data_IF_917140253607
#
_entry.id   IF_917140253607
#
_cell.length_a   1.000
_cell.length_b   1.000
_cell.length_c   1.000
_cell.angle_alpha   90.00
_cell.angle_beta   90.00
_cell.angle_gamma   90.00
#
_symmetry.space_group_name_H-M   'P 1'
#
loop_
_entity.id
_entity.type
_entity.pdbx_description
1 polymer ?
#
# COMPACT_ATOMS: atom_id res chain seq x y z
N UNK A 1 -6.32 -29.75 -16.32
CA UNK A 1 -5.26 -29.59 -16.76
C UNK A 1 -4.89 -27.40 -16.72
N UNK A 2 -4.00 -27.32 -15.75
CA UNK A 2 -3.85 -25.93 -15.73
C UNK A 2 -2.96 -24.98 -17.19
N UNK A 3 -4.19 -23.44 -17.02
CA UNK A 3 -3.87 -23.41 -19.02
C UNK A 3 -2.64 -22.51 -18.33
N UNK A 4 -1.24 -22.76 -19.14
CA UNK A 4 0.17 -22.42 -19.02
C UNK A 4 0.08 -21.29 -19.49
N UNK A 5 0.28 -20.21 -18.86
CA UNK A 5 0.46 -18.73 -19.89
C UNK A 5 1.62 -18.70 -20.59
N UNK A 6 1.92 -17.84 -22.27
CA UNK A 6 3.08 -17.74 -23.05
C UNK A 6 4.16 -17.28 -21.74
N UNK A 7 5.53 -17.56 -22.26
CA UNK A 7 6.24 -16.76 -21.66
C UNK A 7 6.59 -15.65 -21.44
N UNK A 8 6.37 -14.84 -22.93
CA UNK A 8 6.76 -13.29 -22.40
C UNK A 8 5.38 -12.87 -21.82
N UNK A 9 4.18 -13.26 -21.36
CA UNK A 9 3.09 -13.00 -20.56
C UNK A 9 3.45 -12.11 -19.24
N UNK A 10 2.85 -10.58 -18.89
CA UNK A 10 3.49 -10.38 -17.34
C UNK A 10 2.55 -11.36 -16.35
N UNK A 11 3.57 -11.26 -15.05
CA UNK A 11 2.22 -11.43 -14.32
C UNK A 11 1.63 -10.24 -13.58
N UNK A 12 0.94 -10.89 -12.56
CA UNK A 12 -0.60 -9.43 -12.01
C UNK A 12 -0.97 -9.77 -10.88
N UNK A 13 -0.94 -9.24 -9.75
CA UNK A 13 -1.64 -9.45 -8.53
C UNK A 13 -2.99 -8.75 -7.85
N UNK A 14 -3.89 -9.88 -8.16
CA UNK A 14 -5.18 -8.69 -7.82
C UNK A 14 -5.01 -8.53 -6.06
N UNK A 15 -6.06 -7.20 -5.87
CA UNK A 15 -6.13 -6.65 -4.91
C UNK A 15 -5.88 -7.66 -3.52
N UNK A 16 -5.39 -7.30 -2.54
CA UNK A 16 -5.13 -8.49 -1.49
C UNK A 16 -4.64 -9.34 -1.14
N UNK A 17 -3.82 -10.13 -2.56
CA UNK A 17 -3.50 -10.88 -3.36
C UNK A 17 -4.21 -11.96 -3.63
N UNK A 18 -5.73 -11.79 -3.64
CA UNK A 18 -6.61 -12.67 -3.21
C UNK A 18 -6.21 -13.59 -4.91
N UNK A 19 -5.76 -13.25 -5.93
CA UNK A 19 -5.96 -13.77 -7.07
C UNK A 19 -4.24 -13.30 -7.64
N UNK A 20 -3.93 -14.34 -9.10
CA UNK A 20 -3.08 -13.56 -9.59
C UNK A 20 -3.34 -14.21 -10.83
N UNK A 21 -2.78 -13.60 -11.80
CA UNK A 21 -3.05 -13.77 -13.53
C UNK A 21 -1.62 -13.15 -14.17
N UNK A 22 -1.63 -13.86 -15.71
CA UNK A 22 -0.89 -13.16 -16.90
C UNK A 22 -1.56 -12.55 -17.97
N UNK A 23 -0.76 -11.17 -18.37
CA UNK A 23 -1.46 -10.72 -19.56
C UNK A 23 -0.55 -9.90 -20.49
N UNK A 24 -1.18 -9.96 -21.69
CA UNK A 24 0.14 -9.57 -22.46
C UNK A 24 0.72 -8.38 -22.10
N UNK A 25 1.85 -7.97 -22.69
CA UNK A 25 3.21 -7.10 -22.06
C UNK A 25 2.34 -5.38 -22.72
N UNK A 26 1.81 -5.65 -24.05
CA UNK A 26 1.74 -4.60 -24.35
C UNK A 26 0.33 -4.04 -23.91
N UNK A 27 -0.34 -4.46 -22.71
CA UNK A 27 -2.02 -4.09 -22.26
C UNK A 27 -1.73 -2.87 -21.25
N UNK A 28 -2.40 -2.53 -21.06
CA UNK A 28 -1.86 -1.20 -19.92
C UNK A 28 -2.72 -1.86 -18.66
N UNK A 29 -2.21 -1.41 -17.51
CA UNK A 29 -2.96 -2.23 -15.90
C UNK A 29 -3.52 -0.65 -15.64
N UNK A 30 -4.44 -0.86 -15.06
CA UNK A 30 -4.51 -0.18 -13.83
C UNK A 30 -4.99 -0.64 -13.24
N UNK A 31 -4.92 -0.35 -11.28
CA UNK A 31 -5.80 -1.09 -10.15
C UNK A 31 -5.93 0.31 -9.40
N UNK A 32 -6.99 -0.62 -9.01
CA UNK A 32 -7.57 0.43 -7.82
C UNK A 32 -7.97 -0.64 -6.64
N UNK A 33 -8.17 -0.02 -5.43
CA UNK A 33 -8.52 -1.81 -3.73
C UNK A 33 -9.52 -2.60 -4.38
N UNK A 34 -10.39 -2.97 -5.29
CA UNK A 34 -11.54 -3.67 -5.35
C UNK A 34 -11.13 -3.93 -7.18
N UNK A 35 -10.52 -3.10 -7.99
CA UNK A 35 -10.74 -3.56 -9.19
C UNK A 35 -9.71 -3.37 -9.92
N UNK A 36 -8.98 -4.16 -11.29
CA UNK A 36 -7.98 -4.11 -12.27
C UNK A 36 -8.71 -4.02 -13.29
N UNK A 37 -8.22 -2.82 -13.98
CA UNK A 37 -8.82 -2.48 -15.71
C UNK A 37 -7.54 -3.38 -16.53
N UNK A 38 -7.23 -3.68 -17.61
CA UNK A 38 -6.93 -4.70 -18.34
C UNK A 38 -7.27 -3.58 -19.58
N UNK A 39 -6.15 -2.95 -20.52
CA UNK A 39 -7.12 -2.19 -21.46
C UNK A 39 -6.05 -2.36 -23.11
N UNK A 40 -6.33 -2.73 -23.93
CA UNK A 40 -5.70 -3.31 -25.08
C UNK A 40 -5.30 -1.63 -25.50
N UNK A 41 -3.81 -2.15 -26.38
CA UNK A 41 -3.23 -0.90 -27.24
C UNK A 41 -4.29 -0.28 -27.88
N UNK A 42 -4.89 -0.47 -28.94
CA UNK A 42 -5.56 0.76 -29.32
C UNK A 42 -7.21 0.83 -28.59
N UNK A 43 -7.40 0.56 -27.72
CA UNK A 43 -8.21 1.17 -26.23
C UNK A 43 -9.82 0.49 -27.00
N UNK A 44 -10.08 -0.11 -27.86
CA UNK A 44 -10.70 -1.49 -28.59
C UNK A 44 -12.37 -2.35 -27.66
N UNK A 45 -10.91 -2.81 -26.46
CA UNK A 45 -11.10 -3.81 -25.81
C UNK A 45 -10.25 -3.48 -24.25
N UNK A 46 -11.58 -3.10 -23.34
CA UNK A 46 -11.16 -3.19 -22.01
C UNK A 46 -11.80 -4.71 -21.21
N UNK A 47 -10.88 -4.97 -20.52
CA UNK A 47 -11.39 -6.10 -19.24
C UNK A 47 -10.98 -5.75 -18.17
N UNK A 48 -12.26 -5.65 -17.63
CA UNK A 48 -12.40 -5.18 -15.88
C UNK A 48 -12.30 -7.07 -14.83
N UNK A 49 -11.76 -6.36 -14.29
CA UNK A 49 -11.80 -7.34 -12.71
C UNK A 49 -12.18 -6.68 -11.69
N UNK A 50 -13.02 -7.15 -11.10
CA UNK A 50 -13.90 -6.71 -9.87
C UNK A 50 -13.86 -7.66 -8.32
N UNK A 51 -13.04 -7.30 -8.00
CA UNK A 51 -13.09 -8.64 -6.61
C UNK A 51 -13.77 -7.92 -5.33
N UNK A 52 -14.86 -9.17 -4.79
CA UNK A 52 -14.73 -8.96 -3.81
C UNK A 52 -14.61 -9.78 -2.58
N UNK A 53 -15.48 -9.52 -1.49
CA UNK A 53 -14.63 -10.90 -0.24
C UNK A 53 -16.14 -10.82 0.54
N UNK A 54 -16.29 -11.75 1.00
CA UNK A 54 -17.39 -12.03 2.08
C UNK A 54 -17.55 -13.66 2.74
N UNK A 55 -18.05 -13.52 3.71
CA UNK A 55 -17.73 -14.56 4.60
C UNK A 55 -19.28 -15.71 4.31
N UNK A 56 -20.23 -14.84 3.96
CA UNK A 56 -22.06 -15.03 4.04
C UNK A 56 -22.27 -15.80 2.22
N UNK A 57 -20.90 -15.93 1.28
CA UNK A 57 -21.38 -16.04 -0.01
C UNK A 57 -21.01 -17.33 -0.06
N UNK A 58 -20.51 -18.23 0.63
CA UNK A 58 -20.45 -20.02 0.19
C UNK A 58 -21.87 -20.14 0.23
N UNK A 59 -22.74 -20.21 0.78
CA UNK A 59 -24.38 -20.68 0.40
C UNK A 59 -25.23 -19.95 -0.69
N UNK A 60 -24.35 -19.04 -1.31
CA UNK A 60 -25.38 -18.47 -2.11
C UNK A 60 -24.89 -19.17 -3.60
N UNK A 61 -26.09 -19.23 -4.83
CA UNK A 61 -25.19 -19.94 -5.64
C UNK A 61 -24.53 -18.28 -6.62
N UNK A 62 -23.39 -19.18 -7.16
CA UNK A 62 -23.02 -17.80 -8.20
C UNK A 62 -23.35 -17.27 -9.23
N UNK A 63 -24.65 -17.54 -9.83
CA UNK A 63 -25.70 -17.10 -10.79
C UNK A 63 -26.46 -16.07 -10.03
N UNK A 64 -26.45 -16.33 -8.88
CA UNK A 64 -27.19 -15.06 -7.73
C UNK A 64 -26.13 -13.62 -7.15
N UNK A 65 -24.83 -14.28 -7.33
CA UNK A 65 -23.95 -13.02 -6.58
C UNK A 65 -23.93 -12.04 -8.00
N UNK A 66 -23.55 -12.71 -9.37
CA UNK A 66 -23.23 -12.21 -10.32
C UNK A 66 -24.35 -11.26 -11.02
N UNK A 67 -24.37 -9.91 -9.81
CA UNK A 67 -25.59 -9.31 -10.29
C UNK A 67 -25.10 -8.02 -11.51
N UNK A 68 -25.66 -8.71 -12.89
CA UNK A 68 -25.46 -7.74 -14.10
C UNK A 68 -25.68 -6.68 -14.10
N UNK A 69 -26.92 -6.11 -13.25
CA UNK A 69 -26.99 -4.67 -12.90
C UNK A 69 -26.16 -4.06 -12.13
N UNK A 70 -25.18 -4.64 -11.16
CA UNK A 70 -24.42 -4.02 -10.36
C UNK A 70 -23.41 -3.37 -11.16
N UNK A 71 -22.93 -4.26 -12.37
CA UNK A 71 -21.76 -3.49 -13.85
C UNK A 71 -22.38 -2.86 -14.80
N UNK A 72 -23.31 -2.99 -15.30
CA UNK A 72 -24.28 -2.15 -15.87
C UNK A 72 -25.72 -2.18 -15.90
N UNK A 73 -25.45 -0.31 -15.74
CA UNK A 73 -26.96 0.31 -15.45
C UNK A 73 -27.90 -0.50 -16.24
N UNK A 74 -28.35 -0.58 -17.30
CA UNK A 74 -28.61 -0.99 -18.66
C UNK A 74 -28.67 -1.74 -19.52
N UNK A 75 -29.50 -2.84 -19.89
CA UNK A 75 -28.84 -4.47 -20.23
C UNK A 75 -29.96 -4.66 -21.29
N UNK A 76 -29.93 -5.83 -22.48
CA UNK A 76 -30.45 -6.23 -22.91
C UNK A 76 -30.35 -7.70 -23.48
N UNK A 77 -31.04 -8.53 -23.54
CA UNK A 77 -30.40 -9.54 -24.54
C UNK A 77 -29.69 -10.57 -23.80
N UNK A 78 -29.44 -10.34 -22.78
CA UNK A 78 -29.30 -11.29 -21.47
C UNK A 78 -29.27 -12.74 -21.57
N UNK A 79 -27.99 -13.53 -21.59
CA UNK A 79 -27.90 -14.93 -21.76
C UNK A 79 -26.72 -15.80 -21.28
N UNK A 80 -27.33 -16.82 -21.14
CA UNK A 80 -26.16 -17.67 -20.38
C UNK A 80 -25.15 -17.89 -21.36
N UNK A 81 -23.71 -17.76 -21.08
CA UNK A 81 -22.75 -17.81 -22.25
C UNK A 81 -22.27 -18.99 -21.33
N UNK A 82 -20.80 -19.92 -22.31
CA UNK A 82 -20.00 -20.62 -21.75
C UNK A 82 -19.42 -20.22 -20.59
N UNK A 83 -19.12 -20.87 -19.13
CA UNK A 83 -18.43 -20.22 -18.27
C UNK A 83 -16.73 -20.51 -18.82
N UNK A 84 -15.94 -20.56 -17.61
CA UNK A 84 -14.62 -20.58 -17.56
C UNK A 84 -14.35 -22.18 -17.60
N UNK A 85 -13.40 -22.54 -18.61
CA UNK A 85 -13.05 -24.08 -18.26
C UNK A 85 -12.18 -23.95 -17.47
N UNK A 86 -12.23 -25.09 -16.22
CA UNK A 86 -11.25 -24.94 -14.57
C UNK A 86 -12.03 -25.35 -13.63
N UNK A 87 -11.30 -25.70 -12.46
CA UNK A 87 -11.03 -26.20 -10.87
C UNK A 87 -12.09 -25.26 -10.60
N UNK A 88 -12.06 -24.17 -10.84
CA UNK A 88 -12.67 -22.96 -10.44
C UNK A 88 -14.20 -23.13 -10.56
N UNK A 89 -14.94 -22.64 -9.72
CA UNK A 89 -16.69 -22.80 -9.97
C UNK A 89 -16.89 -21.40 -10.82
N UNK A 90 -17.74 -21.02 -11.90
CA UNK A 90 -17.85 -20.21 -13.11
C UNK A 90 -19.00 -20.47 -13.69
N UNK A 91 -19.51 -19.01 -14.38
CA UNK A 91 -20.15 -18.58 -14.58
C UNK A 91 -20.36 -17.44 -15.62
N UNK A 92 -20.65 -18.12 -17.13
CA UNK A 92 -20.47 -16.70 -17.81
C UNK A 92 -21.66 -16.39 -18.62
N UNK A 93 -22.17 -15.03 -18.64
CA UNK A 93 -23.17 -14.19 -19.28
C UNK A 93 -22.59 -13.58 -20.37
N UNK A 94 -23.94 -13.14 -21.36
CA UNK A 94 -23.69 -12.25 -22.42
C UNK A 94 -24.76 -11.25 -22.65
N UNK A 95 -24.32 -10.34 -23.40
CA UNK A 95 -25.52 -9.66 -23.34
C UNK A 95 -24.91 -7.82 -24.22
N UNK A 96 -26.24 -6.67 -24.09
CA UNK A 96 -25.52 -5.64 -24.47
C UNK A 96 -26.00 -4.75 -23.90
N UNK A 97 -25.52 -3.89 -23.52
CA UNK A 97 -25.52 -2.25 -22.33
C UNK A 97 -25.16 -0.96 -23.31
N UNK A 98 -25.88 -0.06 -22.78
CA UNK A 98 -26.07 1.22 -22.60
C UNK A 98 -24.68 2.04 -21.28
N UNK A 99 -23.38 2.08 -22.57
CA UNK A 99 -22.38 3.02 -21.56
C UNK A 99 -22.29 4.50 -21.10
N UNK A 100 -23.06 4.80 -21.94
CA UNK A 100 -23.05 6.44 -21.79
C UNK A 100 -23.90 7.25 -20.90
N UNK A 101 -23.47 8.19 -20.30
CA UNK A 101 -24.21 9.00 -19.49
C UNK A 101 -24.98 9.50 -19.61
N UNK A 102 -26.53 9.71 -19.35
CA UNK A 102 -27.43 9.94 -19.79
C UNK A 102 -27.11 11.89 -20.33
N UNK A 103 -27.53 12.01 -21.82
CA UNK A 103 -27.10 13.12 -22.71
C UNK A 103 -28.05 14.36 -21.95
N UNK A 104 -27.43 15.77 -21.70
CA UNK A 104 -28.40 16.56 -21.16
C UNK A 104 -30.17 16.63 -22.44
N UNK A 105 -31.07 16.95 -22.05
CA UNK A 105 -32.45 16.74 -22.35
C UNK A 105 -32.67 17.08 -24.01
N UNK A 106 -31.87 18.50 -24.02
CA UNK A 106 -31.77 18.90 -25.66
C UNK A 106 -31.23 18.08 -26.62
N UNK A 107 -30.32 17.01 -26.19
CA UNK A 107 -29.10 16.02 -27.34
C UNK A 107 -30.32 15.05 -27.13
N UNK A 108 -31.08 14.43 -27.07
CA UNK A 108 -31.64 13.59 -26.57
C UNK A 108 -32.64 13.20 -28.09
N UNK A 109 -33.23 13.97 -29.24
CA UNK A 109 -33.90 13.14 -29.98
C UNK A 109 -32.96 13.15 -31.11
N UNK A 110 -31.82 13.21 -31.34
CA UNK A 110 -31.05 12.88 -32.68
C UNK A 110 -29.51 12.20 -32.16
N UNK A 111 -29.57 11.68 -30.87
CA UNK A 111 -28.56 10.59 -30.39
C UNK A 111 -29.19 9.35 -30.61
N UNK A 112 -28.60 8.64 -31.30
CA UNK A 112 -29.05 6.72 -31.50
C UNK A 112 -28.03 6.18 -30.06
N UNK A 113 -29.14 5.37 -29.04
CA UNK A 113 -28.79 4.31 -28.36
C UNK A 113 -27.11 3.63 -28.60
N UNK A 114 -25.93 3.81 -28.58
CA UNK A 114 -24.98 2.70 -28.67
C UNK A 114 -25.04 1.70 -28.17
N UNK A 115 -25.52 0.80 -28.11
CA UNK A 115 -25.73 -0.69 -27.28
C UNK A 115 -24.54 -1.10 -27.55
N UNK A 116 -23.28 -1.46 -26.35
CA UNK A 116 -22.42 -2.30 -26.93
C UNK A 116 -22.16 -3.77 -25.99
N UNK A 117 -21.99 -4.79 -26.91
CA UNK A 117 -22.11 -6.42 -26.63
C UNK A 117 -20.81 -6.50 -25.44
N UNK A 118 -21.57 -7.05 -24.45
CA UNK A 118 -20.24 -7.42 -23.05
C UNK A 118 -20.38 -8.89 -23.27
N UNK A 119 -19.07 -8.96 -22.60
CA UNK A 119 -19.04 -10.62 -21.86
C UNK A 119 -18.81 -10.58 -20.45
N UNK A 120 -19.71 -10.96 -19.65
CA UNK A 120 -19.28 -11.20 -17.93
C UNK A 120 -18.94 -12.76 -17.69
N UNK A 121 -18.31 -13.22 -16.46
CA UNK A 121 -17.62 -14.17 -16.07
C UNK A 121 -17.79 -13.91 -14.73
N UNK A 122 -18.42 -14.67 -13.80
CA UNK A 122 -18.30 -14.77 -12.57
C UNK A 122 -17.42 -15.74 -11.88
N UNK A 123 -16.51 -15.69 -11.44
CA UNK A 123 -15.97 -17.09 -10.53
C UNK A 123 -16.15 -16.91 -8.95
N UNK A 124 -15.26 -17.88 -8.49
CA UNK A 124 -15.97 -17.80 -7.13
C UNK A 124 -14.45 -18.97 -6.47
N UNK A 125 -13.87 -18.55 -5.19
CA UNK A 125 -12.94 -19.66 -4.88
C UNK A 125 -13.14 -18.90 -3.11
N UNK A 126 -13.76 -20.08 -2.38
CA UNK A 126 -14.32 -20.32 -0.69
C UNK A 126 -14.61 -18.28 -0.83
N UNK A 127 -14.26 -17.84 -0.09
CA UNK A 127 -14.71 -15.83 0.46
C UNK A 127 -14.46 -15.32 -0.70
N UNK A 128 -13.83 -15.73 -2.04
CA UNK A 128 -12.82 -14.18 -2.51
C UNK A 128 -14.63 -14.59 -3.78
N UNK A 129 -15.08 -13.44 -4.47
CA UNK A 129 -15.91 -13.52 -5.80
C UNK A 129 -15.18 -12.85 -6.77
N UNK A 130 -15.00 -13.25 -8.00
CA UNK A 130 -14.41 -12.09 -8.97
C UNK A 130 -15.35 -12.10 -9.87
N UNK A 131 -15.62 -11.05 -10.75
CA UNK A 131 -16.19 -10.31 -11.32
C UNK A 131 -15.28 -9.96 -12.63
N UNK A 132 -15.49 -10.89 -14.08
CA UNK A 132 -14.37 -10.09 -14.92
C UNK A 132 -16.06 -9.72 -16.56
N UNK A 133 -15.49 -8.56 -16.23
CA UNK A 133 -16.15 -8.06 -17.86
C UNK A 133 -15.39 -7.50 -18.84
N UNK A 134 -15.73 -8.07 -19.75
CA UNK A 134 -15.22 -7.31 -21.27
C UNK A 134 -15.76 -6.95 -22.29
N UNK A 135 -15.67 -5.16 -22.48
CA UNK A 135 -16.55 -4.44 -23.13
C UNK A 135 -16.04 -4.11 -24.54
N UNK A 136 -16.33 -4.37 -25.62
CA UNK A 136 -16.07 -3.36 -26.83
C UNK A 136 -16.51 -2.50 -27.38
N UNK A 137 -15.39 -1.54 -27.61
CA UNK A 137 -15.77 -0.02 -27.68
C UNK A 137 -16.50 -0.33 -29.61
N UNK A 138 -16.37 -0.86 -30.38
CA UNK A 138 -16.97 -1.20 -31.50
C UNK A 138 -17.62 -2.04 -31.71
N UNK A 139 -17.23 -3.24 -32.95
CA UNK A 139 -18.33 -4.20 -32.84
C UNK A 139 -17.35 -5.67 -32.62
N UNK A 140 -18.11 -6.57 -32.10
CA UNK A 140 -17.61 -7.79 -31.68
C UNK A 140 -16.60 -8.53 -32.42
N UNK A 141 -15.36 -8.24 -31.71
CA UNK A 141 -13.79 -9.23 -31.73
C UNK A 141 -13.77 -10.50 -31.07
N UNK A 142 -14.31 -11.66 -31.77
CA UNK A 142 -13.83 -12.31 -31.16
C UNK A 142 -12.43 -12.88 -31.08
N UNK A 143 -11.47 -12.10 -31.37
CA UNK A 143 -9.88 -12.45 -30.91
C UNK A 143 -9.83 -12.16 -29.85
N UNK A 144 -10.33 -10.67 -29.90
CA UNK A 144 -10.33 -9.83 -28.01
C UNK A 144 -10.79 -10.92 -26.79
N UNK A 145 -12.44 -11.52 -27.17
CA UNK A 145 -13.26 -12.46 -26.62
C UNK A 145 -11.87 -13.70 -26.06
N UNK A 146 -11.49 -14.15 -27.04
CA UNK A 146 -10.61 -15.36 -26.69
C UNK A 146 -9.23 -15.14 -25.90
N UNK A 147 -8.75 -14.15 -26.36
CA UNK A 147 -7.81 -12.85 -25.68
C UNK A 147 -8.12 -12.53 -23.80
N UNK A 148 -9.27 -12.68 -24.01
CA UNK A 148 -9.53 -11.92 -22.64
C UNK A 148 -10.02 -13.52 -22.16
N UNK A 149 -10.63 -14.51 -22.81
CA UNK A 149 -10.96 -15.97 -21.69
C UNK A 149 -9.24 -16.15 -21.86
N UNK A 150 -8.12 -16.45 -22.17
CA UNK A 150 -6.56 -16.58 -22.27
C UNK A 150 -6.04 -16.10 -21.12
N UNK A 151 -6.51 -14.90 -20.45
CA UNK A 151 -5.80 -14.33 -19.84
C UNK A 151 -6.75 -14.53 -18.13
N UNK A 152 -7.88 -15.18 -18.35
CA UNK A 152 -8.66 -15.73 -17.19
C UNK A 152 -8.37 -17.12 -16.97
N UNK A 153 -8.30 -17.28 -17.98
CA UNK A 153 -7.65 -18.93 -17.90
C UNK A 153 -6.15 -19.27 -17.25
N UNK A 154 -5.64 -18.24 -16.77
CA UNK A 154 -4.48 -18.20 -16.15
C UNK A 154 -4.88 -17.55 -14.37
N UNK A 155 -5.68 -17.12 -14.62
CA UNK A 155 -5.82 -16.86 -13.41
C UNK A 155 -6.08 -18.32 -12.04
N UNK A 156 -5.14 -18.05 -11.13
CA UNK A 156 -5.05 -18.33 -9.52
C UNK A 156 -5.49 -18.19 -8.44
N UNK A 157 -6.02 -18.20 -8.17
CA UNK A 157 -6.90 -17.88 -6.89
C UNK A 157 -5.84 -18.06 -5.61
N UNK A 158 -5.66 -17.00 -4.43
CA UNK A 158 -5.03 -17.63 -3.33
C UNK A 158 -5.38 -19.13 -2.33
N UNK A 159 -4.60 -19.98 -2.15
CA UNK A 159 -5.46 -20.69 -1.12
C UNK A 159 -6.10 -20.04 -0.09
N UNK A 160 -4.99 -19.26 0.78
CA UNK A 160 -5.59 -19.12 1.96
C UNK A 160 -6.10 -18.01 1.58
N UNK A 161 -7.17 -16.72 1.01
CA UNK A 161 -7.09 -15.63 0.44
C UNK A 161 -7.22 -14.44 1.87
N UNK A 162 -6.61 -13.39 2.08
CA UNK A 162 -6.49 -12.40 3.08
C UNK A 162 -8.01 -11.92 3.21
N UNK A 163 -7.90 -12.15 4.88
CA UNK A 163 -9.38 -11.32 5.00
C UNK A 163 -8.89 -9.64 4.48
N UNK A 164 -9.86 -8.97 4.29
CA UNK A 164 -10.02 -7.57 4.06
C UNK A 164 -9.57 -6.94 5.22
N UNK A 165 -9.10 -5.49 4.93
CA UNK A 165 -8.68 -4.75 6.45
C UNK A 165 -9.48 -4.50 7.79
N UNK A 166 -10.61 -4.65 7.25
CA UNK A 166 -11.70 -4.60 8.31
C UNK A 166 -12.23 -5.59 9.00
N UNK A 167 -12.04 -6.94 8.19
CA UNK A 167 -12.41 -7.92 8.87
C UNK A 167 -10.94 -8.47 9.41
N UNK A 168 -10.16 -8.10 9.31
CA UNK A 168 -8.71 -7.90 10.02
C UNK A 168 -8.33 -7.69 11.07
N UNK A 169 -9.02 -6.14 11.08
CA UNK A 169 -9.17 -5.42 12.38
C UNK A 169 -10.03 -6.31 13.36
N UNK A 170 -11.19 -6.66 13.15
CA UNK A 170 -12.17 -7.42 13.87
C UNK A 170 -11.95 -8.37 14.68
N UNK A 171 -11.12 -9.57 13.35
CA UNK A 171 -10.50 -10.42 14.08
C UNK A 171 -9.77 -10.44 15.06
N UNK A 172 -8.45 -9.60 15.01
CA UNK A 172 -7.31 -9.16 15.89
C UNK A 172 -8.09 -8.71 17.33
N UNK A 173 -9.00 -7.55 16.89
CA UNK A 173 -9.78 -7.12 18.63
C UNK A 173 -10.57 -8.51 18.81
N UNK A 174 -11.06 -9.42 18.22
CA UNK A 174 -11.44 -10.61 19.06
C UNK A 174 -10.27 -11.72 19.28
N UNK A 175 -9.01 -12.01 18.90
CA UNK A 175 -8.14 -12.33 19.41
C UNK A 175 -7.49 -11.56 20.71
N UNK A 176 -7.65 -10.20 20.49
CA UNK A 176 -6.81 -9.37 21.88
C UNK A 176 -7.87 -9.97 22.85
N UNK A 177 -9.01 -9.63 22.71
CA UNK A 177 -10.33 -9.82 23.85
C UNK A 177 -10.17 -10.92 24.53
N UNK A 178 -10.09 -12.24 23.36
CA UNK A 178 -9.81 -13.82 24.27
C UNK A 178 -8.70 -13.88 24.82
N UNK A 179 -7.03 -13.24 24.28
CA UNK A 179 -5.78 -13.71 24.63
C UNK A 179 -5.77 -12.66 26.24
N UNK A 180 -6.60 -11.72 26.07
CA UNK A 180 -5.72 -10.25 26.79
C UNK A 180 -7.52 -10.26 27.72
N UNK A 181 -7.98 -11.05 28.68
CA UNK A 181 -9.89 -10.38 29.21
C UNK A 181 -9.86 -9.72 30.45
N UNK A 182 -8.78 -9.42 30.82
CA UNK A 182 -8.59 -8.40 31.76
C UNK A 182 -8.16 -6.70 31.11
N UNK A 183 -8.13 -6.41 30.25
CA UNK A 183 -8.11 -5.22 29.20
C UNK A 183 -8.89 -5.10 28.83
N UNK A 184 -9.22 -3.64 28.67
CA UNK A 184 -9.91 -2.75 27.74
C UNK A 184 -9.44 -2.66 26.36
N UNK A 185 -10.55 -3.14 25.47
CA UNK A 185 -9.60 -3.68 24.12
C UNK A 185 -11.03 -3.15 23.44
N UNK A 186 -10.56 -2.06 21.98
CA UNK A 186 -11.17 -1.58 21.47
C UNK A 186 -11.03 -1.16 20.19
N UNK A 187 -12.00 -1.21 18.80
CA UNK A 187 -11.18 -0.74 18.05
C UNK A 187 -11.41 0.89 17.72
N UNK A 188 -9.69 1.46 17.85
CA UNK A 188 -9.38 2.80 17.55
C UNK A 188 -10.18 3.33 16.00
N UNK A 189 -9.66 4.78 15.84
CA UNK A 189 -9.83 5.05 14.96
C UNK A 189 -8.50 4.80 13.23
N UNK A 190 -8.62 5.33 12.64
CA UNK A 190 -7.53 4.76 11.59
C UNK A 190 -7.02 3.36 11.42
N UNK A 191 -7.64 2.42 11.57
CA UNK A 191 -7.04 0.84 11.47
C UNK A 191 -6.33 0.77 12.75
N UNK A 192 -6.42 0.59 13.74
CA UNK A 192 -5.84 0.76 15.11
C UNK A 192 -7.02 0.03 16.13
N UNK A 193 -6.44 -0.68 17.19
CA UNK A 193 -6.34 -1.35 18.49
C UNK A 193 -6.45 -0.54 19.37
N UNK A 194 -7.32 0.01 19.63
CA UNK A 194 -6.73 0.19 21.47
C UNK A 194 -6.67 -1.00 22.38
N UNK A 195 -6.17 -1.19 23.08
CA UNK A 195 -5.53 -2.54 24.32
C UNK A 195 -5.37 -1.68 25.35
N UNK A 196 -5.67 -1.48 26.67
CA UNK A 196 -5.56 -0.64 28.02
C UNK A 196 -5.49 0.83 27.49
N UNK A 197 -4.28 0.96 27.91
CA UNK A 197 -3.99 2.82 27.47
C UNK A 197 -3.19 2.95 26.17
N UNK A 198 -2.84 1.96 25.67
CA UNK A 198 -1.94 2.05 24.15
C UNK A 198 -2.57 1.87 22.86
N UNK A 199 -2.80 2.41 21.78
CA UNK A 199 -3.05 1.99 20.73
C UNK A 199 -1.88 1.16 19.63
N UNK A 200 -2.49 -0.07 19.50
CA UNK A 200 -1.74 -0.73 18.29
C UNK A 200 -1.89 -0.05 16.81
N UNK A 201 -0.78 -0.21 15.80
CA UNK A 201 -1.51 0.20 14.75
C UNK A 201 -1.33 -1.33 13.77
N UNK A 202 -2.47 -1.30 12.68
CA UNK A 202 -2.40 -2.57 12.59
C UNK A 202 -1.67 -2.67 11.03
N UNK A 203 -1.84 -1.62 10.41
CA UNK A 203 -1.15 -1.34 8.91
C UNK A 203 0.51 -2.49 8.62
N UNK A 204 1.34 -2.31 9.56
CA UNK A 204 2.43 -3.46 9.09
C UNK A 204 2.31 -4.72 9.95
N UNK A 205 0.89 -5.16 10.64
CA UNK A 205 0.84 -6.43 10.68
C UNK A 205 -0.38 -7.35 9.82
N UNK A 206 -0.96 -6.22 9.28
CA UNK A 206 -1.98 -6.26 7.84
C UNK A 206 -1.27 -6.79 6.73
N UNK A 207 -0.02 -6.02 6.48
CA UNK A 207 0.95 -6.14 5.41
C UNK A 207 2.20 -8.06 5.23
N UNK A 208 1.67 -7.54 6.16
CA UNK A 208 2.61 -9.01 6.95
C UNK A 208 1.73 -10.22 6.75
N UNK A 209 0.58 -9.87 7.16
CA UNK A 209 -0.30 -11.12 6.78
C UNK A 209 -1.14 -11.30 5.58
N UNK A 210 -1.30 -10.13 4.12
CA UNK A 210 -1.59 -10.45 3.25
C UNK A 210 -0.58 -11.24 2.84
N UNK A 211 0.63 -11.61 2.96
CA UNK A 211 1.64 -12.60 2.02
C UNK A 211 1.80 -13.91 3.01
N UNK A 212 1.44 -14.21 4.08
CA UNK A 212 1.19 -15.55 4.47
C UNK A 212 -0.35 -15.30 5.88
N UNK A 213 -1.42 -15.58 5.16
CA UNK A 213 -2.48 -15.42 5.74
C UNK A 213 -3.12 -16.72 6.87
N UNK A 214 -2.31 -17.64 6.40
CA UNK A 214 -2.17 -18.98 7.30
C UNK A 214 -2.18 -18.58 8.79
N UNK A 215 -0.85 -17.86 8.88
CA UNK A 215 0.01 -17.21 9.96
C UNK A 215 -0.46 -16.14 10.69
N UNK A 216 -1.51 -15.96 10.91
CA UNK A 216 -2.83 -14.44 11.69
C UNK A 216 -1.89 -14.69 13.01
N UNK A 217 -1.91 -15.64 13.58
CA UNK A 217 -2.02 -15.69 14.83
C UNK A 217 -0.36 -15.62 15.69
N UNK A 218 0.68 -16.25 14.42
CA UNK A 218 1.92 -16.30 14.52
C UNK A 218 2.20 -14.40 14.23
N UNK A 219 1.67 -13.81 13.62
CA UNK A 219 1.62 -12.15 13.37
C UNK A 219 1.64 -11.89 14.38
N UNK A 220 0.56 -11.98 15.04
CA UNK A 220 -0.74 -11.16 15.77
C UNK A 220 -0.07 -10.84 17.50
N UNK A 221 -0.01 -12.10 17.73
CA UNK A 221 0.60 -12.41 19.18
C UNK A 221 1.53 -11.78 19.67
N UNK A 222 2.97 -12.21 19.05
CA UNK A 222 3.77 -11.43 19.51
C UNK A 222 3.59 -9.81 19.84
N UNK A 223 3.16 -9.07 18.84
CA UNK A 223 2.87 -7.97 19.12
C UNK A 223 2.16 -7.49 20.14
N UNK A 224 0.53 -8.24 19.89
CA UNK A 224 0.09 -7.98 21.31
C UNK A 224 -0.01 -8.26 22.78
N UNK A 225 1.26 -9.18 22.62
CA UNK A 225 2.23 -9.55 24.39
C UNK A 225 2.66 -8.52 24.26
N UNK A 226 3.60 -8.17 23.59
CA UNK A 226 4.23 -7.22 23.45
C UNK A 226 3.83 -5.83 24.14
N UNK A 227 2.40 -5.16 23.56
CA UNK A 227 2.19 -4.21 23.97
C UNK A 227 1.30 -3.91 25.68
N UNK A 228 1.19 -5.62 25.74
CA UNK A 228 0.27 -5.69 27.03
C UNK A 228 2.25 -5.61 28.28
N UNK A 229 2.54 -6.29 27.64
CA UNK A 229 3.76 -6.53 28.55
C UNK A 229 4.62 -4.85 29.17
N UNK A 230 4.77 -3.77 27.92
CA UNK A 230 4.63 -2.62 28.00
C UNK A 230 3.65 -1.65 29.51
N UNK A 231 2.50 -2.18 28.96
CA UNK A 231 1.67 -1.76 30.62
C UNK A 231 1.78 -2.32 31.04
N UNK A 232 1.95 -3.58 31.86
CA UNK A 232 2.03 -4.33 32.68
C UNK A 232 3.83 -3.81 33.77
N UNK A 233 4.80 -2.65 33.06
CA UNK A 233 5.71 -2.21 33.29
C UNK A 233 5.46 -1.64 34.61
N UNK A 234 5.83 -1.27 35.63
CA UNK A 234 5.44 -0.33 37.21
C UNK A 234 6.72 0.70 36.43
N UNK A 235 6.85 1.54 37.17
CA UNK A 235 7.47 3.04 36.91
C UNK A 235 9.04 2.47 37.11
N UNK A 236 9.47 1.37 37.15
CA UNK A 236 10.76 1.59 37.11
C UNK A 236 11.55 0.83 35.81
N UNK A 237 10.25 0.23 34.77
CA UNK A 237 10.12 -0.32 33.54
C UNK A 237 10.06 0.78 32.35
N UNK A 238 8.72 1.74 32.52
CA UNK A 238 8.40 2.60 31.78
C UNK A 238 9.68 3.86 31.86
N UNK A 239 10.23 3.58 32.61
CA UNK A 239 11.23 5.04 32.45
C UNK A 239 12.68 3.84 32.54
N UNK A 240 13.06 3.61 31.85
CA UNK A 240 14.46 2.42 31.50
C UNK A 240 15.39 3.69 31.97
N UNK A 241 17.04 3.01 32.36
CA UNK A 241 18.01 3.81 32.34
C UNK A 241 18.23 3.98 31.01
N UNK A 242 18.93 5.24 30.73
CA UNK A 242 19.69 5.38 29.12
C UNK A 242 19.94 4.05 28.84
N UNK A 243 21.21 3.90 29.44
CA UNK A 243 22.86 2.46 29.27
C UNK A 243 21.51 1.26 28.62
N UNK A 244 20.26 1.27 29.06
CA UNK A 244 19.42 0.24 28.81
C UNK A 244 18.82 0.19 27.01
N UNK A 245 18.54 1.24 26.91
CA UNK A 245 17.87 1.49 25.80
C UNK A 245 18.59 2.27 24.68
N UNK A 246 20.09 2.99 25.20
CA UNK A 246 20.46 4.21 24.17
C UNK A 246 20.99 3.29 22.90
N UNK A 247 21.15 2.55 22.38
CA UNK A 247 21.57 1.61 21.61
C UNK A 247 20.03 1.47 20.24
N UNK A 248 19.43 1.68 20.62
CA UNK A 248 17.98 1.22 20.21
C UNK A 248 17.41 2.39 19.89
N UNK A 249 17.60 3.96 20.23
CA UNK A 249 16.86 5.05 20.24
C UNK A 249 17.73 5.02 18.50
N UNK A 250 16.54 5.40 17.91
CA UNK A 250 15.76 5.22 17.14
C UNK A 250 15.53 7.00 16.28
N UNK A 251 15.80 7.86 15.20
CA UNK A 251 14.55 8.80 14.67
C UNK A 251 14.21 8.70 14.10
N UNK A 252 12.98 9.35 14.25
CA UNK A 252 11.34 9.27 13.35
C UNK A 252 11.02 10.46 12.78
N UNK A 253 10.67 10.90 11.41
CA UNK A 253 10.05 11.72 10.67
C UNK A 253 8.85 11.79 10.94
N UNK A 254 7.79 13.29 10.92
CA UNK A 254 6.39 13.24 11.33
C UNK A 254 6.30 14.51 11.12
N UNK A 255 4.52 14.88 10.77
CA UNK A 255 4.60 15.88 10.07
C UNK A 255 4.49 16.97 11.47
N UNK A 256 5.16 18.29 11.14
CA UNK A 256 5.28 19.04 12.70
C UNK A 256 3.78 19.57 13.06
N UNK A 257 2.57 19.66 12.24
CA UNK A 257 1.28 20.44 12.41
C UNK A 257 0.47 19.00 13.24
N UNK A 258 1.28 17.43 12.76
CA UNK A 258 0.10 16.78 13.48
C UNK A 258 0.89 16.59 14.91
N UNK A 259 1.97 16.29 14.82
CA UNK A 259 2.82 16.48 16.21
C UNK A 259 2.29 17.62 17.34
N UNK A 260 2.24 18.77 16.74
CA UNK A 260 2.03 20.12 18.02
C UNK A 260 0.45 19.62 18.48
N UNK A 261 -0.39 19.22 17.69
CA UNK A 261 -1.88 18.96 18.27
C UNK A 261 -1.76 17.78 18.71
N UNK A 262 -1.26 16.76 18.71
CA UNK A 262 -1.32 15.30 18.90
C UNK A 262 -0.66 14.92 20.14
N UNK A 263 0.66 15.30 20.11
CA UNK A 263 2.10 14.56 20.76
C UNK A 263 2.95 15.70 21.49
N UNK A 264 2.17 16.30 22.22
CA UNK A 264 2.86 17.86 22.95
C UNK A 264 3.99 17.39 23.89
N UNK A 265 3.65 16.41 24.18
CA UNK A 265 4.38 15.68 25.39
C UNK A 265 5.99 14.75 24.68
N UNK A 266 5.68 14.66 23.89
CA UNK A 266 7.53 14.21 22.69
C UNK A 266 8.26 14.81 22.28
N UNK A 267 9.29 14.25 22.94
CA UNK A 267 10.48 14.84 22.65
C UNK A 267 11.01 14.71 20.92
N UNK A 268 10.78 16.20 20.04
CA UNK A 268 10.86 16.63 19.24
C UNK A 268 12.06 17.64 18.90
N UNK A 269 12.51 17.61 17.54
CA UNK A 269 13.25 18.71 16.91
C UNK A 269 12.58 19.15 15.28
N UNK A 270 12.35 20.52 14.91
CA UNK A 270 11.25 20.72 13.71
C UNK A 270 12.81 20.64 12.75
N UNK A 271 11.92 20.08 11.63
CA UNK A 271 13.11 20.13 10.71
C UNK A 271 12.51 20.55 8.86
N UNK A 272 13.16 20.66 7.95
CA UNK A 272 13.09 20.76 6.69
C UNK A 272 11.28 20.32 6.00
N UNK A 273 9.86 21.28 5.53
CA UNK A 273 9.23 20.73 4.76
C UNK A 273 8.69 20.94 5.06
N UNK A 274 8.24 21.52 6.47
CA UNK A 274 7.16 21.37 8.04
C UNK A 274 7.24 19.87 8.77
N UNK A 275 8.46 19.42 8.44
CA UNK A 275 8.82 18.17 9.11
C UNK A 275 9.13 18.14 10.47
N UNK A 276 8.97 17.35 11.23
CA UNK A 276 9.44 17.22 12.73
C UNK A 276 10.70 15.88 12.91
N UNK A 277 11.48 15.93 13.61
CA UNK A 277 12.16 14.84 14.19
C UNK A 277 12.03 14.67 15.72
N UNK A 278 11.12 12.77 15.82
CA UNK A 278 11.04 12.39 16.58
C UNK A 278 11.80 11.34 17.04
N UNK A 279 11.96 10.98 18.17
CA UNK A 279 12.73 9.79 19.10
C UNK A 279 11.74 8.81 19.64
N UNK A 280 12.09 7.66 18.92
CA UNK A 280 11.52 6.74 19.23
C UNK A 280 12.61 5.58 20.08
N UNK A 281 12.40 4.48 21.27
CA UNK A 281 13.29 3.04 21.22
C UNK A 281 12.75 1.99 20.33
N UNK A 282 13.29 1.54 19.30
CA UNK A 282 13.12 0.57 18.82
C UNK A 282 13.05 -0.62 19.55
N UNK A 283 11.68 -1.26 19.25
CA UNK A 283 11.56 -3.21 19.98
C UNK A 283 11.83 -3.69 19.10
N UNK A 284 11.90 -4.91 18.86
CA UNK A 284 11.48 -6.03 17.95
C UNK A 284 10.29 -6.27 17.45
N UNK A 285 9.37 -5.88 17.91
CA UNK A 285 7.96 -6.03 17.43
C UNK A 285 7.04 -4.46 17.36
N UNK A 286 8.03 -3.65 18.04
CA UNK A 286 7.05 -2.17 18.61
C UNK A 286 7.88 -1.17 18.86
N UNK A 287 7.38 0.09 18.62
CA UNK A 287 8.81 1.07 19.36
C UNK A 287 7.89 2.12 19.97
N UNK A 288 8.22 2.87 21.03
CA UNK A 288 7.88 3.62 21.91
C UNK A 288 8.96 5.50 21.49
N UNK A 289 7.71 6.31 21.85
CA UNK A 289 7.97 7.63 21.99
C UNK A 289 9.04 8.39 23.16
N UNK A 290 10.01 8.68 22.61
CA UNK A 290 10.70 9.38 24.30
C UNK A 290 9.95 10.55 24.29
N UNK A 291 9.62 10.60 25.94
CA UNK A 291 9.07 12.17 26.34
C UNK A 291 10.26 13.00 27.16
N UNK A 292 9.66 14.25 27.12
CA UNK A 292 10.37 15.04 28.09
C UNK A 292 10.98 14.98 29.37
N UNK A 293 10.03 14.01 30.21
CA UNK A 293 9.98 13.73 31.27
C UNK A 293 11.38 12.58 31.01
N UNK A 294 11.46 11.63 30.56
CA UNK A 294 12.74 11.04 30.23
C UNK A 294 14.07 11.53 29.95
N UNK A 295 14.40 12.72 29.33
CA UNK A 295 15.50 13.87 29.16
C UNK A 295 15.86 14.31 30.18
N UNK A 296 14.78 14.53 31.24
CA UNK A 296 15.21 15.05 32.60
C UNK A 296 15.38 14.02 33.17
N UNK A 297 15.18 13.14 33.70
CA UNK A 297 15.85 11.40 34.11
C UNK A 297 17.06 11.29 33.94
N UNK A 298 17.63 11.08 32.70
CA UNK A 298 18.59 10.37 31.75
C UNK A 298 19.52 11.57 32.00
N UNK A 299 19.27 12.82 32.16
CA UNK A 299 19.88 13.93 32.50
C UNK A 299 20.89 14.02 31.20
N UNK A 300 20.56 14.39 30.02
CA UNK A 300 20.99 14.34 28.71
C UNK A 300 19.79 15.64 28.23
N UNK A 301 20.39 16.27 26.97
CA UNK A 301 19.60 17.16 26.14
C UNK A 301 18.92 16.73 24.90
N UNK A 302 18.11 17.69 24.34
CA UNK A 302 17.79 16.80 23.15
C UNK A 302 18.44 16.41 21.75
N UNK A 303 19.14 17.93 22.11
CA UNK A 303 20.77 17.87 21.09
C UNK A 303 21.70 16.62 21.75
N UNK A 304 22.21 16.14 22.77
CA UNK A 304 22.53 14.59 22.60
C UNK A 304 21.70 13.25 21.89
N UNK A 305 20.27 13.77 22.33
CA UNK A 305 19.61 12.83 22.13
C UNK A 305 19.33 12.45 20.36
N UNK A 306 19.54 13.65 20.28
CA UNK A 306 19.81 13.55 18.62
C UNK A 306 20.91 12.97 18.17
N UNK A 307 22.16 12.88 18.34
CA UNK A 307 23.03 12.63 18.41
C UNK A 307 23.01 11.11 18.40
N UNK A 308 23.28 10.68 19.57
CA UNK A 308 22.75 9.39 19.79
C UNK A 308 21.37 8.67 18.81
N UNK A 309 20.48 9.48 18.68
CA UNK A 309 19.79 8.54 17.68
C UNK A 309 20.26 8.39 15.93
N UNK A 310 20.75 9.86 15.76
CA UNK A 310 21.75 9.74 14.19
C UNK A 310 22.96 8.35 14.30
N UNK A 311 23.97 8.05 15.38
CA UNK A 311 24.47 7.43 15.70
C UNK A 311 24.24 6.26 15.39
N UNK A 312 23.01 5.84 16.07
CA UNK A 312 22.37 4.56 16.02
C UNK A 312 21.91 4.14 14.45
N UNK A 313 21.30 5.29 13.48
CA UNK A 313 20.63 5.12 12.22
C UNK A 313 22.05 4.55 11.65
N UNK A 314 23.29 5.51 11.75
CA UNK A 314 24.05 5.20 10.82
C UNK A 314 24.48 3.41 10.85
N UNK A 315 24.32 3.02 12.23
CA UNK A 315 25.26 1.59 12.36
C UNK A 315 24.17 0.65 12.13
N UNK A 316 22.42 1.29 12.02
CA UNK A 316 21.95 0.57 11.46
C UNK A 316 21.98 -0.37 10.21
N UNK A 317 22.70 0.65 9.29
CA UNK A 317 22.27 0.39 8.00
C UNK A 317 23.62 0.30 7.57
N UNK A 318 24.86 0.12 8.53
CA UNK A 318 26.03 -0.48 8.32
C UNK A 318 25.77 -2.25 8.40
N UNK A 319 25.10 -2.61 9.28
CA UNK A 319 24.48 -3.81 9.31
C UNK A 319 23.57 -4.76 8.58
N UNK A 320 22.40 -3.28 8.03
CA UNK A 320 21.39 -3.70 7.20
C UNK A 320 21.87 -2.68 5.69
N UNK A 321 22.61 -3.20 4.81
CA UNK A 321 22.63 -2.39 3.92
C UNK A 321 21.17 -2.12 3.10
N UNK A 322 20.83 -1.17 2.43
CA UNK A 322 19.78 -0.93 1.64
C UNK A 322 19.92 -1.71 0.41
N UNK A 323 19.17 -2.20 -0.29
CA UNK A 323 18.93 -2.30 -1.78
C UNK A 323 18.03 -1.55 -2.43
N UNK A 324 19.08 -0.33 -3.65
CA UNK A 324 18.31 0.63 -4.54
C UNK A 324 18.06 0.21 -5.73
N UNK A 325 17.09 0.63 -6.54
CA UNK A 325 16.56 0.23 -7.67
C UNK A 325 17.48 2.12 -8.35
N UNK A 326 17.97 1.18 -9.73
CA UNK A 326 18.35 2.91 -10.15
C UNK A 326 18.24 2.98 -11.27
N UNK A 327 17.55 3.68 -12.11
CA UNK A 327 16.46 4.55 -13.09
C UNK A 327 17.84 5.21 -13.98
N UNK A 328 18.19 4.74 -15.03
CA UNK A 328 18.87 5.96 -15.63
C UNK A 328 19.15 5.15 -17.17
N UNK A 329 19.78 6.02 -18.21
CA UNK A 329 20.24 5.76 -19.44
C UNK A 329 21.94 5.98 -19.51
N UNK A 330 22.23 6.39 -20.74
CA UNK A 330 24.04 6.12 -21.08
C UNK A 330 24.35 7.70 -20.41
N UNK A 331 23.46 8.19 -19.77
CA UNK A 331 24.33 9.84 -19.04
C UNK A 331 23.93 10.00 -17.79
N UNK A 332 23.70 8.12 -17.12
CA UNK A 332 23.95 7.88 -15.71
C UNK A 332 22.31 7.79 -14.84
N UNK A 333 22.47 7.76 -13.80
CA UNK A 333 20.88 7.84 -12.86
C UNK A 333 20.19 8.84 -12.84
N UNK A 334 18.96 8.93 -13.44
CA UNK A 334 18.06 9.78 -13.57
C UNK A 334 17.15 9.59 -12.32
N UNK A 335 16.98 8.61 -11.66
CA UNK A 335 15.71 8.13 -10.27
C UNK A 335 16.55 7.09 -9.76
N UNK A 336 16.64 7.12 -8.33
CA UNK A 336 16.64 6.19 -7.43
C UNK A 336 15.77 5.58 -6.07
N UNK A 337 15.42 4.82 -5.93
CA UNK A 337 14.64 4.30 -4.97
C UNK A 337 14.80 3.03 -3.96
N UNK A 338 14.44 3.08 -2.94
CA UNK A 338 14.36 1.55 -1.90
C UNK A 338 13.85 0.51 -3.01
N UNK A 339 14.16 -0.41 -3.00
CA UNK A 339 13.74 -1.46 -3.35
C UNK A 339 12.91 -2.54 -2.52
N UNK A 340 12.74 -2.20 -0.80
CA UNK A 340 12.21 -3.50 0.14
C UNK A 340 11.63 -1.97 1.14
N UNK A 341 10.85 -2.10 1.22
CA UNK A 341 10.12 -0.40 2.53
C UNK A 341 10.88 -1.32 4.26
N UNK A 342 10.84 -0.15 4.67
CA UNK A 342 11.46 -0.34 5.86
C UNK A 342 11.24 0.82 6.51
N UNK A 343 10.69 1.15 7.77
CA UNK A 343 10.02 2.15 8.51
C UNK A 343 11.27 3.38 8.87
N UNK A 344 12.45 2.78 8.45
CA UNK A 344 13.54 3.62 8.33
C UNK A 344 13.83 4.65 7.44
N UNK A 345 13.35 4.08 6.46
CA UNK A 345 14.43 4.18 4.66
C UNK A 345 14.23 6.20 4.30
N UNK A 346 12.79 6.80 5.22
CA UNK A 346 12.97 7.94 4.65
C UNK A 346 13.51 9.09 5.76
N UNK A 347 13.71 8.10 6.87
CA UNK A 347 14.77 9.19 7.90
C UNK A 347 16.34 9.31 7.71
N UNK A 348 16.65 8.39 6.80
CA UNK A 348 18.06 8.21 6.07
C UNK A 348 18.91 9.30 5.71
N UNK A 349 17.58 10.17 4.96
CA UNK A 349 18.17 11.34 4.85
C UNK A 349 18.66 12.30 5.73
N UNK A 350 18.21 11.97 6.79
CA UNK A 350 19.25 13.03 8.26
C UNK A 350 20.46 12.20 8.23
N UNK A 351 21.05 11.60 8.04
CA UNK A 351 22.26 10.91 7.89
C UNK A 351 23.19 11.70 6.80
N UNK A 352 24.34 12.20 7.38
CA UNK A 352 25.23 12.93 6.43
C UNK A 352 25.75 12.02 5.09
N UNK A 353 26.12 10.64 5.76
CA UNK A 353 26.95 9.60 5.26
C UNK A 353 25.65 9.34 4.57
N UNK A 354 24.79 9.07 4.32
CA UNK A 354 23.78 8.78 3.81
C UNK A 354 23.68 9.88 2.64
N UNK A 355 23.66 11.02 2.82
CA UNK A 355 23.24 11.82 1.55
C UNK A 355 24.86 12.11 0.87
N UNK A 356 25.67 12.01 1.72
CA UNK A 356 27.13 11.58 0.55
C UNK A 356 27.31 10.75 -0.50
N UNK A 357 26.63 9.22 0.23
CA UNK A 357 26.57 8.38 -0.79
C UNK A 357 25.90 8.74 -1.87
N UNK A 358 24.14 9.03 -1.67
CA UNK A 358 23.72 9.42 -2.80
C UNK A 358 24.08 10.55 -3.64
N UNK A 359 24.82 11.69 -2.83
CA UNK A 359 25.51 12.49 -4.15
C UNK A 359 26.56 12.43 -4.88
N UNK A 360 27.13 10.90 -4.51
CA UNK A 360 28.04 10.55 -5.36
C UNK A 360 27.43 9.58 -6.63
N UNK A 361 26.14 9.26 -6.43
CA UNK A 361 25.32 8.20 -7.50
C UNK A 361 24.58 9.17 -8.56
N UNK A 362 23.96 10.22 -7.49
CA UNK A 362 22.60 11.08 -8.21
C UNK A 362 23.52 12.25 -8.91
N UNK A 363 24.59 12.69 -8.11
CA UNK A 363 25.11 13.84 -8.54
C UNK A 363 24.71 15.20 -7.89
N UNK A 364 25.01 16.02 -7.71
CA UNK A 364 24.87 17.11 -6.55
C UNK A 364 24.56 18.98 -7.50
N UNK A 365 23.41 19.18 -7.06
CA UNK A 365 22.44 19.03 -5.91
C UNK A 365 21.56 17.68 -7.00
N UNK A 366 20.66 17.15 -6.15
CA UNK A 366 19.69 16.47 -6.19
C UNK A 366 18.19 16.72 -5.64
N UNK A 367 16.29 16.41 -6.08
CA UNK A 367 15.78 16.39 -4.70
C UNK A 367 15.22 15.20 -4.84
N UNK A 368 15.10 14.90 -3.73
CA UNK A 368 14.02 14.17 -3.11
C UNK A 368 12.64 13.76 -2.25
N UNK A 369 11.70 13.11 -3.23
CA UNK A 369 10.74 13.05 -2.12
C UNK A 369 10.30 12.24 -1.00
N UNK A 370 9.51 12.62 -0.84
CA UNK A 370 9.60 11.67 0.90
C UNK A 370 7.57 11.40 1.05
N UNK A 371 7.29 10.81 0.81
CA UNK A 371 5.79 10.77 0.78
C UNK A 371 5.35 10.43 1.87
N UNK A 372 6.14 9.48 3.03
CA UNK A 372 5.74 8.43 3.68
C UNK A 372 6.89 8.08 4.15
N UNK A 373 7.04 6.53 5.62
CA UNK A 373 7.84 6.21 6.54
C UNK A 373 8.79 6.15 6.00
N UNK A 374 8.42 4.68 5.04
CA UNK A 374 8.93 3.64 4.55
C UNK A 374 9.50 3.51 3.22
N UNK A 375 9.25 4.90 2.35
CA UNK A 375 9.82 5.33 1.21
C UNK A 375 10.20 6.54 1.01
N UNK A 376 11.49 6.51 0.26
CA UNK A 376 11.85 7.99 -0.71
C UNK A 376 11.90 7.80 -1.91
N UNK A 377 12.14 8.89 -3.20
CA UNK A 377 12.37 8.57 -4.24
C UNK A 377 13.46 10.30 -4.45
N UNK A 378 14.62 9.83 -4.72
CA UNK A 378 15.76 10.20 -5.55
C UNK A 378 15.54 10.78 -6.87
N UNK A 379 15.42 11.83 -7.32
CA UNK A 379 16.16 12.25 -8.63
C UNK A 379 16.84 13.30 -9.17
N UNK A 380 17.57 12.96 -10.00
CA UNK A 380 18.84 14.12 -10.70
C UNK A 380 17.68 15.37 -11.22
N UNK A 381 18.25 16.69 -10.83
CA UNK A 381 17.73 17.87 -11.65
C UNK A 381 17.68 18.04 -12.80
N UNK A 382 18.81 17.54 -13.71
CA UNK A 382 19.48 17.17 -14.58
C UNK A 382 17.88 17.13 -15.83
N UNK A 383 16.96 16.25 -15.64
CA UNK A 383 15.74 15.67 -16.14
C UNK A 383 14.80 16.21 -15.67
N UNK A 384 14.38 17.20 -16.08
CA UNK A 384 13.04 18.36 -15.86
C UNK A 384 11.79 17.26 -15.64
N UNK A 385 11.70 16.85 -16.76
CA UNK A 385 10.55 15.62 -17.17
C UNK A 385 10.27 14.86 -15.68
N UNK A 386 11.74 14.40 -16.04
CA UNK A 386 11.33 13.43 -14.57
C UNK A 386 11.03 14.31 -13.52
N UNK A 387 11.68 15.01 -13.11
CA UNK A 387 11.35 15.85 -11.90
C UNK A 387 9.81 15.91 -11.69
N UNK A 388 9.30 16.44 -12.82
CA UNK A 388 7.95 16.85 -12.68
C UNK A 388 6.90 15.57 -12.74
N UNK A 389 7.46 14.07 -13.03
CA UNK A 389 6.67 13.05 -12.90
C UNK A 389 6.81 12.67 -11.74
N UNK A 390 8.47 12.69 -10.94
CA UNK A 390 8.31 11.87 -9.36
C UNK A 390 7.57 13.52 -8.32
N UNK A 391 7.51 14.58 -9.03
CA UNK A 391 6.69 15.45 -8.49
C UNK A 391 5.03 15.12 -8.03
N UNK A 392 4.28 14.50 -8.93
CA UNK A 392 2.98 14.20 -9.27
C UNK A 392 2.87 13.19 -8.79
N UNK A 393 3.99 12.17 -8.64
CA UNK A 393 3.81 10.61 -8.17
C UNK A 393 4.03 11.00 -6.66
N UNK A 394 4.97 11.32 -6.03
CA UNK A 394 5.01 11.77 -4.37
C UNK A 394 3.69 12.42 -4.11
N UNK A 395 3.23 13.58 -5.13
CA UNK A 395 2.12 13.87 -4.42
C UNK A 395 1.15 13.01 -4.40
N UNK A 396 0.65 12.06 -5.22
CA UNK A 396 -0.32 11.02 -5.49
C UNK A 396 0.00 9.80 -4.10
N UNK A 397 1.08 9.52 -3.93
CA UNK A 397 1.46 8.85 -3.02
C UNK A 397 1.64 9.48 -1.69
N UNK A 398 1.64 10.49 -1.83
CA UNK A 398 1.65 11.53 0.31
C UNK A 398 0.19 11.28 0.50
N UNK A 399 -0.88 11.25 -0.81
CA UNK A 399 -2.78 11.34 -0.44
C UNK A 399 -3.27 9.68 -0.04
N UNK A 400 -2.05 8.86 -0.22
CA UNK A 400 -2.67 7.21 -0.22
C UNK A 400 -1.95 6.90 1.15
N UNK A 401 -0.57 7.18 1.43
CA UNK A 401 0.37 6.83 2.51
C UNK A 401 -0.55 6.76 3.33
N UNK A 402 -0.47 5.73 4.09
CA UNK A 402 -0.78 5.58 5.80
C UNK A 402 -0.35 6.18 6.78
N UNK A 403 0.65 7.13 6.53
CA UNK A 403 1.54 7.83 7.55
C UNK A 403 2.36 9.21 6.45
N UNK A 404 1.23 9.82 5.93
CA UNK A 404 1.76 10.99 4.94
C UNK A 404 2.91 11.74 5.71
N UNK A 405 4.41 12.13 5.30
CA UNK A 405 4.89 12.60 5.79
C UNK A 405 5.25 14.30 4.64
N UNK A 406 5.92 14.55 3.45
CA UNK A 406 5.71 15.29 2.78
C UNK A 406 5.23 14.91 1.35
N UNK A 407 4.03 16.37 0.80
CA UNK A 407 3.38 15.93 -0.23
C UNK A 407 5.23 16.80 -1.38
N UNK A 408 5.63 17.41 -1.02
CA UNK A 408 6.46 17.59 -1.54
C UNK A 408 8.11 17.79 -1.67
N UNK A 409 8.84 18.13 -2.70
CA UNK A 409 10.33 17.66 -2.94
C UNK A 409 10.85 18.02 -2.30
N UNK A 410 12.67 17.82 -1.31
CA UNK A 410 13.68 18.35 -0.73
C UNK A 410 14.01 18.46 -1.73
N UNK A 411 15.32 19.56 -1.58
CA UNK A 411 16.73 19.66 -2.22
C UNK A 411 17.93 19.13 -1.08
N UNK A 412 18.59 18.74 -1.96
CA UNK A 412 19.81 18.17 -0.99
C UNK A 412 21.07 18.61 -1.80
N UNK A 413 21.72 19.11 -1.09
CA UNK A 413 23.43 20.27 -1.67
C UNK A 413 24.33 19.56 -0.85
N UNK A 414 25.17 20.23 -1.18
CA UNK A 414 26.51 20.31 -0.42
C UNK A 414 25.93 21.09 1.29
N UNK A 415 25.48 21.67 1.15
CA UNK A 415 25.09 22.80 2.40
C UNK A 415 24.65 22.06 3.55
N UNK A 416 23.17 20.70 3.19
CA UNK A 416 22.96 19.92 3.98
C UNK A 416 21.54 20.00 3.17
N UNK A 417 19.87 19.87 3.61
CA UNK A 417 18.36 19.76 2.68
C UNK A 417 18.21 20.94 3.01
N UNK A 418 17.09 21.48 1.77
CA UNK A 418 16.14 22.46 2.35
C UNK A 418 14.84 21.69 1.49
N UNK A 419 13.41 23.06 1.46
CA UNK A 419 12.74 22.74 0.49
C UNK A 419 12.84 23.11 -0.94
N UNK A 420 12.65 22.24 -1.97
CA UNK A 420 12.34 22.44 -3.02
C UNK A 420 11.73 23.29 -4.00
N UNK A 421 12.14 24.42 -3.78
CA UNK A 421 11.15 25.29 -4.90
C UNK A 421 11.55 25.41 -6.37
N UNK A 422 10.53 24.94 -7.30
CA UNK A 422 10.71 24.62 -8.62
C UNK A 422 9.20 25.51 -9.53
#
# INVERSE_FOLDING_TARGET
MTFRPPDHWQPLAGPNNWYRLSYPPDWTVTQDESRTTLASPDGEAVLNLQSAWSRDIESVPLDQLVAVEAVFAKTRSVSDAAPLPGDVESVGLTGEALLEKRPPWWKRPFQRSNWRRWRLWGLRQGPVILMGSLIHAGQPDPEMETLASSILRTLTFAETPADPPQVFADRVLELAKNKFPLLDCEAGEGFQLKLGESNVNLFNFYRSYVKVPEKFEEIMLPALTTVVQIQGWGSEQSDPPLDNVRDRIMPMLYPESVWQEKFPNFVGQPWVGGMIVLYVVDESHAYWYIRHDLLEQWGITTEELHDISLSNLDAYFEDKPMEMAVAGGEDGPTMVMPTQPDSYNAVRVLSADFREKMRGVMGSPFAIGIPGRDFFVAVNLLSEEMVAHVRDRVRDDHEEMDHPLSAELLLVSPDGVSEYSA
#
